data_IF_968981585955
#
_entry.id   IF_968981585955
#
_cell.length_a   1.000
_cell.length_b   1.000
_cell.length_c   1.000
_cell.angle_alpha   90.00
_cell.angle_beta   90.00
_cell.angle_gamma   90.00
#
_symmetry.space_group_name_H-M   'P 1'
#
loop_
_entity.id
_entity.type
_entity.pdbx_description
1 polymer ?
#
# COMPACT_ATOMS: atom_id res chain seq x y z
N UNK A 1 3.25 55.94 57.10
CA UNK A 1 3.73 55.12 57.70
C UNK A 1 3.61 53.73 56.71
N UNK A 2 3.94 53.56 55.07
CA UNK A 2 3.06 52.78 53.79
C UNK A 2 3.57 51.45 53.84
N UNK A 3 2.92 50.74 54.32
CA UNK A 3 3.14 49.43 53.94
C UNK A 3 2.68 49.01 53.13
N UNK A 4 3.54 49.04 51.62
CA UNK A 4 3.86 48.24 50.32
C UNK A 4 3.76 46.77 50.36
N UNK A 5 2.59 46.48 50.10
CA UNK A 5 2.98 44.53 49.95
C UNK A 5 3.44 44.31 49.08
N UNK A 6 4.26 43.36 48.73
CA UNK A 6 5.61 42.69 48.25
C UNK A 6 4.77 41.31 47.78
N UNK A 7 4.24 41.06 46.48
CA UNK A 7 3.69 40.21 45.87
C UNK A 7 4.20 39.45 45.21
N UNK A 8 4.70 38.14 45.80
CA UNK A 8 5.59 37.24 45.48
C UNK A 8 5.36 37.09 43.54
N UNK A 9 6.21 37.49 43.00
CA UNK A 9 6.26 37.65 41.35
C UNK A 9 6.88 36.05 40.84
N UNK A 10 6.07 35.59 39.83
CA UNK A 10 5.94 34.06 39.72
C UNK A 10 7.35 33.71 39.20
N UNK A 11 8.26 32.65 39.91
CA UNK A 11 9.35 32.88 39.67
C UNK A 11 9.33 31.88 38.06
N UNK A 12 10.04 32.67 37.18
CA UNK A 12 9.93 32.39 35.78
C UNK A 12 10.89 31.08 35.57
N UNK A 13 10.50 29.75 34.97
CA UNK A 13 10.76 28.53 34.67
C UNK A 13 12.12 29.19 34.26
N UNK A 14 13.24 28.76 34.49
CA UNK A 14 14.61 28.92 33.79
C UNK A 14 14.70 28.17 32.15
N UNK A 15 15.17 29.58 31.47
CA UNK A 15 15.34 29.05 30.12
C UNK A 15 16.11 27.93 29.90
N UNK A 16 15.83 26.83 28.88
CA UNK A 16 16.20 25.41 28.64
C UNK A 16 17.86 25.87 28.11
N UNK A 17 18.56 24.91 28.54
CA UNK A 17 20.15 25.16 28.74
C UNK A 17 20.55 25.39 27.35
N UNK A 18 21.47 26.10 26.14
CA UNK A 18 21.61 26.34 25.13
C UNK A 18 22.26 24.90 24.58
N UNK A 19 22.47 24.24 25.55
CA UNK A 19 22.86 22.66 24.28
C UNK A 19 21.76 21.90 24.56
N UNK A 20 20.63 21.96 24.72
CA UNK A 20 19.59 21.38 24.20
C UNK A 20 19.32 22.14 22.62
N UNK A 21 19.46 23.24 22.61
CA UNK A 21 18.67 24.12 21.48
C UNK A 21 20.13 23.52 20.04
N UNK A 22 21.33 22.72 20.29
CA UNK A 22 22.52 22.85 19.73
C UNK A 22 21.87 20.89 19.47
N UNK A 23 20.85 20.44 20.11
CA UNK A 23 20.76 18.71 19.90
C UNK A 23 18.81 18.72 19.57
N UNK A 24 18.48 19.26 18.84
CA UNK A 24 17.71 19.19 18.42
C UNK A 24 17.17 17.95 17.79
N UNK A 25 18.23 16.88 16.87
CA UNK A 25 18.21 16.02 16.68
C UNK A 25 18.24 14.86 17.38
N UNK A 26 19.19 15.31 18.49
CA UNK A 26 19.38 13.70 20.05
C UNK A 26 17.73 14.08 20.79
N UNK A 27 17.04 15.23 20.59
CA UNK A 27 15.54 15.20 21.57
C UNK A 27 14.74 14.61 20.35
N UNK A 28 14.69 14.41 19.33
CA UNK A 28 13.82 14.43 17.90
C UNK A 28 14.37 12.66 17.50
N UNK A 29 15.59 11.90 18.02
CA UNK A 29 16.19 10.93 17.73
C UNK A 29 15.29 9.49 17.40
N UNK A 30 13.98 9.50 17.97
CA UNK A 30 13.16 8.37 17.66
C UNK A 30 11.95 8.87 16.94
N UNK A 31 11.57 9.84 16.18
CA UNK A 31 10.62 10.33 15.32
C UNK A 31 10.50 10.31 13.54
N UNK A 32 10.09 9.73 13.30
CA UNK A 32 10.26 9.33 11.49
C UNK A 32 9.94 10.84 11.31
N UNK A 33 10.86 11.57 10.35
CA UNK A 33 10.49 13.05 9.70
C UNK A 33 10.27 14.05 10.62
N UNK A 34 8.79 14.46 10.03
CA UNK A 34 8.01 15.65 11.26
C UNK A 34 7.23 15.03 12.31
N UNK A 35 6.95 13.88 11.82
CA UNK A 35 5.91 13.44 12.95
C UNK A 35 6.11 12.60 14.07
N UNK A 36 4.65 12.96 15.19
CA UNK A 36 5.38 11.86 16.36
C UNK A 36 5.42 10.42 16.42
N UNK A 37 5.24 9.96 15.30
CA UNK A 37 5.67 8.08 15.01
C UNK A 37 6.87 7.70 15.81
N UNK A 38 6.95 7.03 15.89
CA UNK A 38 8.20 6.11 16.30
C UNK A 38 9.62 5.17 15.75
N UNK A 39 10.27 5.73 15.10
CA UNK A 39 11.14 4.71 14.23
C UNK A 39 11.66 3.24 14.84
N UNK A 40 11.95 3.55 16.03
CA UNK A 40 11.84 2.32 16.88
C UNK A 40 10.66 1.73 17.04
N UNK A 41 9.71 1.58 16.86
CA UNK A 41 8.03 0.85 17.55
C UNK A 41 8.47 0.19 15.99
N UNK A 42 7.98 0.45 15.01
CA UNK A 42 7.91 0.62 13.86
C UNK A 42 8.39 -0.55 12.75
N UNK A 43 10.03 0.02 13.42
CA UNK A 43 11.12 -1.44 12.77
C UNK A 43 10.86 -2.64 13.81
N UNK A 44 10.20 -2.68 15.29
CA UNK A 44 10.25 -3.57 16.54
C UNK A 44 8.79 -4.48 15.55
N UNK A 45 8.17 -3.48 14.83
CA UNK A 45 6.86 -4.35 14.14
C UNK A 45 6.87 -5.13 12.83
N UNK A 46 7.88 -4.41 12.30
CA UNK A 46 8.38 -5.32 10.91
C UNK A 46 9.42 -6.27 11.60
N UNK A 47 10.06 -6.16 12.63
CA UNK A 47 10.94 -7.55 12.49
C UNK A 47 10.17 -8.68 13.24
N UNK A 48 9.29 -8.40 13.78
CA UNK A 48 8.43 -9.79 14.43
C UNK A 48 7.38 -10.01 13.47
N UNK A 49 6.96 -9.34 12.41
CA UNK A 49 6.51 -9.61 10.99
C UNK A 49 7.53 -10.61 10.05
N UNK A 50 8.73 -10.23 10.11
CA UNK A 50 9.37 -11.07 9.51
C UNK A 50 9.54 -12.26 10.46
N UNK A 51 9.93 -12.65 11.66
CA UNK A 51 9.77 -14.01 12.52
C UNK A 51 9.06 -14.44 12.13
N UNK A 52 7.54 -13.92 12.07
CA UNK A 52 6.25 -15.11 11.94
C UNK A 52 6.27 -15.56 10.80
N UNK A 53 6.66 -14.44 9.04
CA UNK A 53 6.85 -15.39 7.76
C UNK A 53 8.36 -16.45 8.10
N UNK A 54 9.12 -16.53 9.02
CA UNK A 54 10.12 -16.98 9.09
C UNK A 54 10.31 -18.62 9.70
N UNK A 55 8.72 -18.00 10.75
CA UNK A 55 8.69 -19.24 11.28
C UNK A 55 7.67 -20.44 10.60
N UNK A 56 6.62 -19.73 9.93
CA UNK A 56 5.57 -20.55 9.16
C UNK A 56 6.77 -21.50 7.85
N UNK A 57 8.21 -20.62 7.20
CA UNK A 57 8.72 -21.30 6.45
C UNK A 57 9.56 -22.89 6.92
N UNK A 58 9.80 -22.56 8.28
CA UNK A 58 10.52 -23.61 9.05
C UNK A 58 9.64 -24.93 9.29
N UNK A 59 8.09 -24.34 9.42
CA UNK A 59 7.43 -25.52 10.11
C UNK A 59 7.20 -26.40 8.74
N UNK A 60 7.13 -25.83 7.29
CA UNK A 60 6.36 -26.24 6.17
C UNK A 60 7.51 -27.44 6.02
N UNK A 61 8.98 -27.01 6.00
CA UNK A 61 10.12 -27.66 5.76
C UNK A 61 10.53 -29.08 6.31
N UNK A 62 10.10 -29.05 7.99
CA UNK A 62 10.33 -29.76 8.92
C UNK A 62 8.96 -31.05 8.43
N UNK A 63 7.47 -31.11 7.67
CA UNK A 63 6.38 -31.90 8.41
C UNK A 63 5.65 -31.89 7.34
N UNK A 64 5.31 -33.52 6.39
CA UNK A 64 4.68 -33.56 5.34
C UNK A 64 3.46 -33.77 6.33
N UNK A 65 2.34 -33.04 6.77
CA UNK A 65 1.07 -32.97 7.96
C UNK A 65 0.85 -31.93 7.56
N UNK A 66 -0.57 -31.64 6.60
CA UNK A 66 -1.77 -31.49 6.37
C UNK A 66 -2.12 -29.99 7.47
N UNK A 67 -1.36 -29.28 8.03
CA UNK A 67 -1.87 -28.15 8.90
C UNK A 67 -1.99 -27.06 8.46
N UNK A 68 -3.02 -26.36 7.69
CA UNK A 68 -3.81 -25.85 6.53
C UNK A 68 -4.00 -24.36 7.37
N UNK A 69 -2.54 -23.59 7.89
CA UNK A 69 -2.69 -22.65 8.29
C UNK A 69 -1.32 -22.07 7.52
N UNK A 70 -1.44 -20.90 7.03
CA UNK A 70 -0.51 -19.80 5.99
C UNK A 70 -0.03 -18.89 7.63
N UNK A 71 0.52 -18.05 7.34
CA UNK A 71 1.15 -16.74 7.90
C UNK A 71 -0.28 -16.64 9.21
N UNK A 72 -0.58 -17.02 10.21
CA UNK A 72 -1.26 -16.05 10.58
C UNK A 72 -0.51 -15.85 11.94
N UNK A 73 -0.94 -14.48 11.94
CA UNK A 73 -0.37 -13.32 13.20
C UNK A 73 -1.16 -13.61 14.05
N UNK A 74 -0.25 -13.16 15.85
CA UNK A 74 -1.07 -13.38 16.58
C UNK A 74 -1.87 -11.88 16.71
N UNK A 75 -3.21 -12.02 17.98
CA UNK A 75 -4.20 -10.61 17.86
C UNK A 75 -3.47 -9.53 18.34
N UNK A 76 -1.98 -9.38 18.98
CA UNK A 76 -1.35 -8.48 19.27
C UNK A 76 -0.35 -7.74 18.48
N UNK A 77 0.49 -8.34 17.02
CA UNK A 77 0.53 -8.40 16.08
C UNK A 77 -0.32 -7.34 14.89
N UNK A 78 -1.53 -8.47 15.18
CA UNK A 78 -2.36 -7.55 13.93
C UNK A 78 -2.98 -6.24 14.42
N UNK A 79 -3.10 -6.00 15.70
CA UNK A 79 -3.41 -4.48 16.74
C UNK A 79 -2.01 -3.67 16.31
N UNK A 80 -0.36 -3.90 15.84
CA UNK A 80 0.27 -3.46 15.64
C UNK A 80 0.49 -2.91 13.96
N UNK A 81 -0.10 -4.29 13.40
CA UNK A 81 0.11 -3.90 12.02
C UNK A 81 -1.12 -2.90 11.19
N UNK A 82 -1.93 -3.13 12.23
CA UNK A 82 -3.41 -1.83 11.69
C UNK A 82 -3.05 -0.13 12.33
N UNK A 83 -2.26 -0.46 13.46
CA UNK A 83 -1.53 0.58 13.58
C UNK A 83 -0.96 1.64 12.11
N UNK A 84 0.29 0.29 12.30
CA UNK A 84 0.96 0.44 10.98
C UNK A 84 0.37 0.85 9.63
N UNK A 85 -0.75 0.18 9.40
CA UNK A 85 -1.70 0.39 7.96
C UNK A 85 -2.27 2.19 8.44
N UNK A 86 -2.78 2.33 9.61
CA UNK A 86 -3.40 3.88 9.76
C UNK A 86 -2.36 4.78 9.61
N UNK A 87 -0.83 4.93 10.22
CA UNK A 87 0.22 5.44 10.30
C UNK A 87 0.39 6.00 8.46
N UNK A 88 0.79 4.45 7.93
CA UNK A 88 1.42 4.41 6.43
C UNK A 88 0.70 5.40 5.76
N UNK A 89 -0.08 5.79 5.88
CA UNK A 89 -0.99 7.11 4.84
C UNK A 89 -0.04 8.68 4.70
N UNK A 90 0.61 8.79 6.33
CA UNK A 90 1.45 9.31 6.04
C UNK A 90 2.63 9.26 5.49
N UNK A 91 2.65 10.53 4.41
CA UNK A 91 4.57 9.91 3.29
C UNK A 91 5.84 10.02 3.60
N UNK A 92 6.14 11.00 5.18
CA UNK A 92 7.44 10.70 6.03
C UNK A 92 7.30 8.85 6.12
N UNK A 93 6.45 8.49 7.29
CA UNK A 93 6.19 7.01 7.06
C UNK A 93 6.27 6.05 6.05
N UNK A 94 5.36 6.51 4.67
CA UNK A 94 5.88 5.24 3.80
C UNK A 94 6.96 5.64 3.11
N UNK A 95 7.42 6.72 3.06
CA UNK A 95 9.30 6.62 2.58
C UNK A 95 10.19 6.56 3.65
N UNK A 96 9.76 6.22 5.12
CA UNK A 96 10.70 5.33 6.40
C UNK A 96 10.31 3.45 5.79
N UNK A 97 9.13 3.48 5.62
CA UNK A 97 8.85 2.17 5.86
C UNK A 97 9.58 1.78 4.48
N UNK A 98 9.65 2.73 3.18
CA UNK A 98 10.27 1.92 2.19
C UNK A 98 11.73 1.63 2.43
N UNK A 99 12.26 2.10 3.21
CA UNK A 99 13.74 2.74 3.61
C UNK A 99 14.01 1.14 3.81
N UNK A 100 13.20 0.52 4.88
CA UNK A 100 13.31 -0.29 5.30
C UNK A 100 12.47 -1.75 4.74
N UNK A 101 12.57 -2.06 3.17
CA UNK A 101 12.10 -2.78 2.71
C UNK A 101 10.93 -3.04 2.79
N UNK A 102 10.00 -2.43 3.33
CA UNK A 102 8.37 -2.47 3.70
C UNK A 102 7.83 -3.28 2.80
N UNK A 103 8.29 -2.88 1.16
CA UNK A 103 7.32 -3.49 0.07
C UNK A 103 7.43 -4.97 -0.06
N UNK A 104 9.32 -5.30 -0.10
CA UNK A 104 9.09 -6.62 -0.58
C UNK A 104 9.08 -7.27 1.26
N UNK A 105 8.99 -7.33 2.40
CA UNK A 105 8.70 -7.88 3.38
C UNK A 105 7.10 -8.09 3.36
N UNK A 106 6.27 -7.02 3.31
CA UNK A 106 4.53 -7.33 3.01
C UNK A 106 4.54 -8.00 1.18
N UNK A 107 5.42 -7.93 0.47
CA UNK A 107 5.03 -8.72 -0.43
C UNK A 107 5.71 -10.73 -0.45
N UNK A 108 6.44 -10.72 0.92
CA UNK A 108 6.35 -12.19 1.35
C UNK A 108 5.39 -12.65 1.98
N UNK A 109 4.75 -11.52 3.13
CA UNK A 109 3.78 -11.76 4.04
C UNK A 109 2.62 -12.56 2.71
N UNK A 110 2.33 -11.48 2.04
CA UNK A 110 1.28 -12.13 0.96
C UNK A 110 1.61 -12.70 0.18
N UNK A 111 2.22 -13.05 -0.23
CA UNK A 111 2.73 -14.62 -0.74
C UNK A 111 2.72 -15.67 -0.08
N UNK A 112 2.53 -15.77 1.28
CA UNK A 112 2.18 -17.04 2.35
C UNK A 112 1.60 -16.79 3.38
N UNK A 113 0.28 -16.08 3.47
CA UNK A 113 -0.47 -16.07 4.32
C UNK A 113 -1.55 -16.47 3.88
N UNK A 114 -2.67 -17.59 4.64
CA UNK A 114 -3.98 -17.70 4.34
C UNK A 114 -4.84 -17.14 5.02
N UNK A 115 -4.06 -15.95 5.81
CA UNK A 115 -5.12 -15.27 6.80
C UNK A 115 -5.71 -14.23 5.91
N UNK A 116 -7.46 -14.04 6.07
CA UNK A 116 -7.45 -12.99 5.18
C UNK A 116 -7.65 -11.49 5.60
N UNK A 117 -7.52 -11.26 7.06
CA UNK A 117 -7.21 -10.83 7.52
C UNK A 117 -5.55 -9.99 7.46
N UNK A 118 -4.70 -10.43 7.99
CA UNK A 118 -3.50 -10.08 7.38
C UNK A 118 -2.85 -10.47 5.80
N UNK A 119 -3.57 -10.61 4.86
CA UNK A 119 -3.73 -10.29 3.97
C UNK A 119 -4.34 -8.76 3.19
N UNK A 120 -5.19 -8.59 3.83
CA UNK A 120 -6.51 -7.25 4.01
C UNK A 120 -5.25 -6.59 4.29
N UNK A 121 -4.79 -6.33 5.72
CA UNK A 121 -3.80 -5.36 6.41
C UNK A 121 -3.03 -4.88 5.59
N UNK A 122 -1.78 -6.22 4.94
CA UNK A 122 -0.69 -6.00 4.19
C UNK A 122 -1.01 -5.30 2.74
N UNK A 123 -2.08 -5.50 2.28
CA UNK A 123 -2.23 -4.58 0.95
C UNK A 123 -2.93 -3.27 1.35
N UNK A 124 -3.75 -3.30 2.41
CA UNK A 124 -4.41 -1.84 2.99
C UNK A 124 -3.04 -0.95 3.14
N UNK A 125 -1.67 -1.36 4.26
CA UNK A 125 -0.39 -0.53 4.31
C UNK A 125 0.28 -0.55 2.63
N UNK A 126 0.57 -1.35 2.00
CA UNK A 126 0.68 -1.11 0.59
C UNK A 126 0.34 0.10 -0.38
N UNK A 127 -1.21 0.11 -0.69
CA UNK A 127 -2.20 0.97 -0.98
C UNK A 127 -2.24 2.14 -0.92
N UNK A 128 -1.54 2.60 0.59
CA UNK A 128 -1.37 3.79 1.27
C UNK A 128 0.08 4.21 1.08
N UNK A 129 0.89 3.58 1.09
CA UNK A 129 2.41 3.29 0.69
C UNK A 129 2.11 4.07 -0.73
N UNK A 130 1.31 3.48 -1.88
CA UNK A 130 1.58 3.74 -2.79
C UNK A 130 0.72 5.37 -3.44
N UNK A 131 0.17 6.14 -2.40
CA UNK A 131 0.31 7.32 -2.65
C UNK A 131 1.28 8.16 -2.67
N UNK A 132 2.46 7.57 -1.90
CA UNK A 132 3.57 8.69 -2.69
C UNK A 132 4.49 8.00 -3.73
N UNK A 133 4.55 8.92 -4.75
CA UNK A 133 5.05 8.57 -5.93
C UNK A 133 6.27 7.67 -5.85
N UNK A 134 7.45 7.79 -4.59
CA UNK A 134 8.65 7.11 -5.07
C UNK A 134 8.41 5.86 -4.36
N UNK A 135 7.66 5.44 -3.44
CA UNK A 135 7.44 4.27 -3.33
C UNK A 135 6.09 3.39 -4.27
N UNK A 136 5.02 4.06 -5.06
CA UNK A 136 4.65 3.98 -5.69
C UNK A 136 5.33 3.21 -7.00
N UNK A 137 6.18 4.08 -7.36
CA UNK A 137 7.74 3.44 -8.32
C UNK A 137 7.89 2.40 -8.18
N UNK A 138 8.08 2.36 -6.66
CA UNK A 138 8.87 0.92 -6.29
C UNK A 138 8.05 -0.49 -5.92
N UNK A 139 6.31 -0.15 -5.64
CA UNK A 139 5.35 -1.12 -5.53
C UNK A 139 5.71 -1.66 -7.34
N UNK A 140 5.44 -0.71 -8.25
CA UNK A 140 5.15 -1.00 -9.31
C UNK A 140 6.53 -1.63 -10.52
N UNK A 141 8.08 -1.67 -10.13
CA UNK A 141 9.01 -2.40 -10.62
C UNK A 141 8.75 -3.55 -9.80
N UNK A 142 8.18 -3.97 -8.86
CA UNK A 142 8.41 -5.26 -8.08
C UNK A 142 7.08 -6.30 -8.63
N UNK A 143 8.02 -6.90 -9.85
CA UNK A 143 7.08 -7.71 -10.75
C UNK A 143 6.27 -9.07 -9.62
N UNK A 144 6.50 -9.09 -8.61
CA UNK A 144 6.38 -10.22 -8.09
C UNK A 144 5.23 -9.92 -7.36
N UNK A 145 5.01 -8.46 -6.53
CA UNK A 145 4.10 -7.84 -6.06
C UNK A 145 2.69 -7.82 -7.12
N UNK A 146 3.32 -7.28 -7.92
CA UNK A 146 2.01 -6.36 -9.08
C UNK A 146 1.15 -8.26 -9.63
N UNK A 147 1.96 -8.96 -9.90
CA UNK A 147 1.31 -10.45 -10.29
C UNK A 147 0.28 -10.95 -8.98
N UNK A 148 1.12 -10.66 -8.01
CA UNK A 148 0.06 -11.31 -6.51
C UNK A 148 -1.41 -10.21 -6.86
N UNK A 149 -0.98 -9.21 -6.55
CA UNK A 149 -2.07 -8.00 -6.50
C UNK A 149 -3.62 -8.56 -7.28
N UNK A 150 -2.62 -9.17 -8.65
CA UNK A 150 -3.63 -9.02 -9.75
C UNK A 150 -4.16 -10.79 -9.44
N UNK A 151 -3.29 -11.58 -9.18
CA UNK A 151 -4.35 -12.68 -8.75
C UNK A 151 -5.18 -12.83 -7.20
N UNK A 152 -5.26 -11.68 -6.25
CA UNK A 152 -5.70 -11.23 -5.29
C UNK A 152 -7.64 -10.73 -5.89
N UNK A 153 -7.50 -10.50 -6.97
CA UNK A 153 -8.49 -10.12 -7.47
C UNK A 153 -9.82 -11.49 -7.05
N UNK A 154 -9.23 -12.45 -7.74
CA UNK A 154 -9.97 -13.85 -7.20
C UNK A 154 -10.06 -14.36 -6.01
N UNK A 155 -9.49 -13.36 -4.85
CA UNK A 155 -9.51 -13.91 -3.26
C UNK A 155 -11.58 -13.76 -3.09
N UNK A 156 -11.88 -14.72 -2.30
CA UNK A 156 -13.29 -14.71 -2.06
C UNK A 156 -13.95 -13.44 -0.34
N UNK A 157 -12.75 -12.92 -0.09
CA UNK A 157 -12.62 -12.17 1.34
C UNK A 157 -13.12 -10.34 0.48
N UNK A 158 -14.31 -9.60 0.74
CA UNK A 158 -14.52 -8.72 0.44
C UNK A 158 -13.92 -7.67 0.79
N UNK A 159 -13.14 -7.33 2.01
CA UNK A 159 -12.59 -6.67 2.48
C UNK A 159 -10.62 -6.29 1.70
N UNK A 160 -10.05 -7.86 1.38
CA UNK A 160 -8.89 -7.67 0.88
C UNK A 160 -9.30 -7.56 -0.21
N UNK A 161 -10.75 -7.75 -1.40
CA UNK A 161 -10.46 -7.02 -2.78
C UNK A 161 -10.86 -5.49 -2.60
N UNK A 162 -11.55 -4.90 -1.84
CA UNK A 162 -11.51 -3.59 -1.76
C UNK A 162 -10.11 -2.94 -1.62
N UNK A 163 -9.13 -3.37 -0.52
CA UNK A 163 -7.73 -2.83 -0.97
C UNK A 163 -6.98 -3.23 -1.60
N UNK A 164 -7.05 -4.35 -2.69
CA UNK A 164 -6.08 -4.84 -4.03
C UNK A 164 -7.07 -3.90 -4.78
N UNK A 165 -8.26 -3.93 -5.14
CA UNK A 165 -8.61 -2.84 -6.18
C UNK A 165 -8.36 -1.12 -5.84
N UNK A 166 -8.13 -0.69 -4.49
CA UNK A 166 -7.68 0.66 -4.34
C UNK A 166 -6.40 0.53 -4.54
N UNK A 167 -5.45 -0.38 -4.14
CA UNK A 167 -4.19 -0.26 -4.51
C UNK A 167 -3.84 0.00 -6.12
N UNK A 168 -4.47 -1.02 -7.05
CA UNK A 168 -4.43 -1.01 -8.50
C UNK A 168 -5.37 0.60 -9.21
N UNK A 169 -6.38 0.82 -8.67
CA UNK A 169 -6.80 2.53 -8.74
C UNK A 169 -5.94 3.42 -8.47
N UNK A 170 -4.71 3.20 -7.73
CA UNK A 170 -4.10 4.08 -7.11
C UNK A 170 -2.95 4.19 -8.63
N UNK A 171 -2.24 2.85 -8.34
CA UNK A 171 -1.27 2.74 -9.25
C UNK A 171 -1.84 3.09 -10.67
N UNK A 172 -2.68 2.39 -11.10
CA UNK A 172 -3.20 3.31 -12.62
C UNK A 172 -3.16 4.08 -12.47
N UNK A 173 -3.91 5.13 -11.73
CA UNK A 173 -4.00 6.36 -11.63
C UNK A 173 -2.46 7.24 -11.51
N UNK A 174 -0.99 6.44 -11.34
CA UNK A 174 -0.32 7.28 -11.14
C UNK A 174 0.32 7.05 -13.16
N UNK A 175 0.68 8.38 -13.11
CA UNK A 175 0.79 8.52 -15.00
C UNK A 175 2.69 7.93 -14.97
N UNK A 176 3.68 7.97 -13.91
CA UNK A 176 4.74 7.49 -14.01
C UNK A 176 4.61 6.17 -14.23
N UNK A 177 4.03 5.13 -13.48
CA UNK A 177 3.56 3.73 -13.30
C UNK A 177 2.87 2.91 -14.52
N UNK A 178 1.74 3.35 -14.18
CA UNK A 178 0.74 3.08 -14.59
C UNK A 178 0.76 2.15 -15.69
N UNK A 179 2.05 2.19 -16.95
CA UNK A 179 2.05 1.47 -17.91
C UNK A 179 2.56 0.27 -16.88
N UNK A 180 3.41 -0.47 -16.50
CA UNK A 180 3.44 -1.65 -15.66
C UNK A 180 2.53 -2.11 -15.91
N UNK A 181 1.39 -1.74 -14.82
CA UNK A 181 0.56 -2.15 -14.49
C UNK A 181 -0.70 -2.87 -15.46
N UNK A 182 -0.47 -1.67 -16.72
CA UNK A 182 -1.46 -2.37 -17.33
C UNK A 182 -0.89 -3.33 -18.66
N UNK A 183 0.36 -2.90 -18.72
CA UNK A 183 1.24 -4.57 -19.37
C UNK A 183 1.51 -6.01 -18.44
N UNK A 184 1.13 -5.79 -16.96
CA UNK A 184 0.70 -6.95 -16.31
C UNK A 184 -0.93 -7.21 -16.44
N UNK A 185 -1.60 -6.16 -16.59
CA UNK A 185 -2.91 -6.46 -16.81
C UNK A 185 -3.33 -7.19 -17.61
N UNK A 186 -2.59 -6.65 -18.89
CA UNK A 186 -2.31 -7.60 -20.05
C UNK A 186 -1.96 -9.02 -19.97
N UNK A 187 -1.10 -9.48 -19.51
CA UNK A 187 -1.23 -10.58 -19.36
C UNK A 187 -1.77 -11.74 -18.20
N UNK A 188 -2.29 -11.17 -17.35
CA UNK A 188 -3.02 -11.35 -16.16
C UNK A 188 -4.01 -12.47 -17.39
N UNK A 189 -4.16 -13.80 -17.40
CA UNK A 189 -5.81 -15.03 -17.45
C UNK A 189 -6.51 -14.71 -16.00
N UNK A 190 -7.47 -14.93 -17.09
CA UNK A 190 -9.01 -14.34 -16.26
C UNK A 190 -9.27 -13.02 -15.52
N UNK A 191 -8.28 -12.02 -15.90
CA UNK A 191 -8.88 -10.84 -15.35
C UNK A 191 -9.54 -10.01 -15.70
N UNK A 192 -10.02 -10.19 -16.96
CA UNK A 192 -11.07 -9.46 -17.41
C UNK A 192 -12.63 -10.26 -17.04
N UNK A 193 -12.92 -11.63 -16.26
CA UNK A 193 -13.65 -12.51 -15.63
C UNK A 193 -13.96 -12.11 -14.14
N UNK A 194 -12.71 -12.22 -13.44
CA UNK A 194 -12.66 -11.54 -12.46
C UNK A 194 -13.47 -10.26 -12.03
N UNK A 195 -13.08 -9.31 -12.69
CA UNK A 195 -13.56 -8.21 -12.58
C UNK A 195 -14.91 -7.77 -13.05
N UNK A 196 -15.65 -8.91 -14.17
CA UNK A 196 -16.85 -9.04 -14.62
C UNK A 196 -17.19 -9.49 -13.53
N UNK A 197 -17.05 -10.43 -12.69
CA UNK A 197 -17.60 -10.87 -11.72
C UNK A 197 -17.99 -10.23 -10.33
N UNK A 198 -16.76 -9.41 -10.04
CA UNK A 198 -16.84 -8.36 -8.87
C UNK A 198 -18.05 -7.37 -9.13
N UNK A 199 -18.17 -6.83 -10.33
CA UNK A 199 -19.01 -5.90 -10.86
C UNK A 199 -20.79 -6.38 -10.58
N UNK A 200 -20.37 -7.79 -10.75
CA UNK A 200 -21.83 -8.67 -11.17
C UNK A 200 -22.59 -8.92 -9.97
N UNK A 201 -21.47 -9.14 -8.95
CA UNK A 201 -21.93 -9.97 -7.46
C UNK A 201 -21.68 -8.57 -6.43
N UNK A 202 -21.72 -7.62 -6.93
CA UNK A 202 -21.87 -6.55 -6.21
C UNK A 202 -22.85 -6.21 -5.16
N UNK A 203 -23.49 -6.95 -4.16
CA UNK A 203 -24.36 -6.88 -3.03
C UNK A 203 -24.61 -6.14 -1.74
N UNK A 204 -23.03 -6.39 -1.59
CA UNK A 204 -21.85 -5.80 0.16
C UNK A 204 -21.66 -4.93 0.18
N UNK A 205 -21.60 -3.78 0.66
CA UNK A 205 -21.08 -2.44 0.65
C UNK A 205 -19.32 -2.52 0.43
N UNK A 206 -18.52 -3.15 0.69
CA UNK A 206 -17.21 -3.34 0.66
C UNK A 206 -16.98 -3.64 -1.38
N UNK A 207 -17.79 -4.46 -1.37
CA UNK A 207 -17.55 -5.18 -2.52
C UNK A 207 -18.02 -4.02 -3.64
N UNK A 208 -19.57 -3.18 -3.00
CA UNK A 208 -19.46 -1.57 -4.01
C UNK A 208 -18.45 -0.67 -4.20
N UNK A 209 -17.46 -0.49 -3.02
CA UNK A 209 -16.24 0.38 -2.88
C UNK A 209 -15.28 -0.47 -4.16
N UNK A 210 -15.24 -1.58 -4.19
CA UNK A 210 -13.79 -2.35 -4.75
C UNK A 210 -14.67 -1.90 -6.67
N UNK A 211 -15.85 -1.77 -6.49
CA UNK A 211 -16.79 -1.77 -8.12
C UNK A 211 -16.40 -0.40 -8.14
N UNK A 212 -16.74 0.54 -7.55
CA UNK A 212 -16.30 1.91 -7.39
C UNK A 212 -14.99 2.40 -7.89
N UNK A 213 -13.93 1.84 -6.89
CA UNK A 213 -12.80 2.30 -7.44
C UNK A 213 -12.39 1.57 -8.78
N UNK A 214 -12.66 0.90 -9.60
CA UNK A 214 -12.69 0.14 -10.84
C UNK A 214 -13.73 0.68 -11.62
N UNK A 215 -14.64 1.57 -11.44
CA UNK A 215 -15.66 1.91 -12.50
C UNK A 215 -14.92 3.43 -12.46
N UNK A 216 -14.10 3.88 -11.41
CA UNK A 216 -13.47 5.48 -11.24
C UNK A 216 -11.78 5.10 -12.61
N UNK A 217 -11.77 3.89 -12.35
CA UNK A 217 -10.56 3.43 -13.71
C UNK A 217 -11.14 3.90 -14.86
N UNK A 218 -12.00 2.98 -14.70
CA UNK A 218 -12.68 2.45 -16.21
C UNK A 218 -13.20 4.20 -17.29
N UNK A 219 -13.55 5.29 -16.25
CA UNK A 219 -14.03 6.56 -16.69
C UNK A 219 -13.16 7.04 -16.87
N UNK A 220 -12.06 7.19 -16.32
CA UNK A 220 -10.75 7.63 -16.31
C UNK A 220 -9.76 7.96 -17.81
N UNK A 221 -10.38 6.40 -17.85
CA UNK A 221 -9.83 5.97 -19.29
C UNK A 221 -10.48 6.13 -20.38
N UNK A 222 -11.61 5.86 -20.43
CA UNK A 222 -12.73 6.16 -21.15
C UNK A 222 -13.11 8.04 -21.97
N UNK A 223 -12.14 8.69 -21.02
CA UNK A 223 -12.40 10.39 -20.74
C UNK A 223 -11.21 10.73 -21.30
N UNK A 224 -10.16 9.79 -21.34
CA UNK A 224 -8.82 10.42 -21.13
C UNK A 224 -8.50 11.14 -22.89
N UNK A 225 -8.26 11.86 -23.42
CA UNK A 225 -8.47 12.13 -25.04
C UNK A 225 -7.33 11.17 -25.60
N UNK A 226 -7.26 10.80 -26.95
CA UNK A 226 -6.81 9.88 -27.61
C UNK A 226 -5.02 10.74 -27.90
N UNK A 227 -3.94 9.78 -27.49
CA UNK A 227 -3.17 10.41 -27.79
C UNK A 227 -2.89 10.84 -29.46
N UNK A 228 -2.09 12.12 -29.61
CA UNK A 228 -1.79 12.31 -31.36
C UNK A 228 -0.40 11.15 -31.56
N UNK A 229 -1.05 10.25 -32.56
CA UNK A 229 0.15 9.51 -32.96
C UNK A 229 1.62 9.83 -32.91
N UNK A 230 2.56 8.54 -32.42
CA UNK A 230 3.45 9.22 -32.57
C UNK A 230 4.32 9.37 -33.86
N UNK A 231 5.47 10.66 -33.90
CA UNK A 231 5.79 10.90 -34.98
C UNK A 231 6.86 9.30 -35.41
N UNK A 232 7.14 9.32 -36.93
CA UNK A 232 7.31 8.07 -37.81
C UNK A 232 9.31 8.34 -37.63
N UNK A 233 8.99 7.69 -36.06
CA UNK A 233 10.80 7.53 -35.87
C UNK A 233 10.74 6.41 -34.85
N UNK A 234 10.36 5.00 -35.43
CA UNK A 234 10.83 3.94 -34.68
C UNK A 234 11.46 3.71 -33.11
N UNK A 235 9.91 3.59 -32.52
CA UNK A 235 10.13 2.47 -31.36
C UNK A 235 8.61 1.69 -31.14
N UNK A 236 8.58 0.27 -32.21
CA UNK A 236 7.44 -0.26 -32.13
C UNK A 236 7.13 -0.58 -30.73
N UNK A 237 7.62 -0.38 -29.24
CA UNK A 237 7.42 -0.51 -27.98
C UNK A 237 6.11 0.20 -27.82
N UNK A 238 6.39 1.74 -27.98
CA UNK A 238 5.34 2.63 -27.34
C UNK A 238 4.15 2.64 -28.52
N UNK A 239 4.06 2.18 -29.79
CA UNK A 239 2.46 2.19 -30.60
C UNK A 239 1.99 0.65 -30.14
N UNK A 240 2.46 -0.56 -29.45
CA UNK A 240 1.98 -1.60 -29.15
C UNK A 240 1.29 -1.57 -27.65
N UNK A 241 1.91 -0.46 -26.82
CA UNK A 241 1.62 -0.39 -25.46
C UNK A 241 -0.20 0.80 -25.29
N UNK A 242 -0.20 1.61 -26.90
CA UNK A 242 -1.22 2.29 -26.79
C UNK A 242 -2.46 1.90 -27.45
N UNK A 243 -2.47 0.52 -28.38
CA UNK A 243 -3.12 -0.09 -29.03
C UNK A 243 -4.12 -1.27 -27.84
N UNK A 244 -2.95 -1.67 -26.91
CA UNK A 244 -3.40 -2.48 -26.10
C UNK A 244 -4.11 -1.87 -24.98
N UNK A 245 -3.66 -0.67 -24.54
CA UNK A 245 -4.70 0.26 -23.56
C UNK A 245 -6.10 0.29 -23.74
N UNK A 246 -6.14 0.73 -25.42
CA UNK A 246 -7.23 1.51 -26.08
C UNK A 246 -8.51 0.16 -26.39
N UNK A 247 -7.29 -1.17 -26.32
CA UNK A 247 -8.57 -2.56 -25.85
C UNK A 247 -9.12 -2.59 -24.78
N UNK A 248 -7.89 -3.01 -23.59
CA UNK A 248 -8.12 -3.39 -22.42
C UNK A 248 -9.88 -1.94 -22.07
N UNK A 249 -9.36 -0.45 -22.36
CA UNK A 249 -10.30 0.17 -21.58
C UNK A 249 -11.40 0.20 -22.44
N UNK A 250 -11.33 -0.33 -24.00
CA UNK A 250 -12.92 -0.10 -24.88
C UNK A 250 -13.66 -1.49 -24.35
N UNK A 251 -12.55 -2.65 -23.89
CA UNK A 251 -13.40 -3.84 -23.93
C UNK A 251 -13.63 -3.99 -22.21
N UNK A 252 -13.09 -3.71 -21.61
CA UNK A 252 -14.23 -3.33 -20.02
C UNK A 252 -15.18 -2.28 -20.08
N UNK A 253 -14.67 -0.94 -20.53
CA UNK A 253 -16.13 -0.03 -21.07
C UNK A 253 -17.02 -0.31 -21.99
N UNK A 254 -17.08 -1.05 -22.87
CA UNK A 254 -18.46 -1.75 -23.59
C UNK A 254 -19.10 -2.60 -22.28
N UNK A 255 -18.30 -3.48 -21.94
CA UNK A 255 -19.60 -4.46 -21.52
C UNK A 255 -20.03 -3.38 -20.10
N UNK A 256 -19.83 -2.21 -19.79
CA UNK A 256 -20.22 -1.17 -18.10
C UNK A 256 -21.41 -0.74 -19.10
N UNK A 257 -22.09 -0.80 -20.14
CA UNK A 257 -23.07 0.44 -20.84
C UNK A 257 -24.25 -0.83 -21.05
#
# INVERSE_FOLDING_TARGET
>A
MDESEYSPQPVRNPSPPPELKQNEEAVCGDSIGGTAFSKHWLFTTLMKLIQEVDKETEAKEGLESSSEFGVDVDEELQTELCKLWDMSMNSDVAKFLQEFKAVDILTGVISKSQAPRVTEICVGILGNMACDQQVCEEIANNEKLVHLVLELLSNSDPPTLVETTRLLYTSLSTKSVSHFWLEAVSQAEGFKEQVAFLFHSSTNYLACSAHDNLFQFTSYFVSAPPKPPPPLSTNSRHAADDSFYTSVVREVGWRLA
#
